data_IF_143484806296
#
_entry.id   IF_143484806296
#
_cell.length_a   1.000
_cell.length_b   1.000
_cell.length_c   1.000
_cell.angle_alpha   90.00
_cell.angle_beta   90.00
_cell.angle_gamma   90.00
#
_symmetry.space_group_name_H-M   'P 1'
#
loop_
_entity.id
_entity.type
_entity.pdbx_description
1 polymer ?
#
# COMPACT_ATOMS: atom_id res chain seq x y z
N UNK A 1 -42.27 4.11 -22.89
CA UNK A 1 -40.72 4.04 -23.31
C UNK A 1 -39.72 4.74 -23.09
N UNK A 2 -40.17 6.08 -22.85
CA UNK A 2 -39.04 7.58 -22.44
C UNK A 2 -39.26 7.17 -21.03
N UNK A 3 -40.20 6.66 -19.82
CA UNK A 3 -39.40 6.35 -18.72
C UNK A 3 -38.94 5.38 -18.35
N UNK A 4 -38.59 4.07 -19.15
CA UNK A 4 -37.92 3.10 -18.81
C UNK A 4 -35.99 3.51 -19.36
N UNK A 5 -36.14 4.26 -20.06
CA UNK A 5 -35.23 4.80 -20.76
C UNK A 5 -34.40 6.00 -19.53
N UNK A 6 -34.98 6.43 -18.98
CA UNK A 6 -34.61 7.90 -17.73
C UNK A 6 -34.37 6.75 -16.72
N UNK A 7 -34.62 6.06 -16.39
CA UNK A 7 -34.37 4.64 -15.31
C UNK A 7 -32.93 4.32 -15.37
N UNK A 8 -33.32 3.30 -16.69
CA UNK A 8 -31.66 2.48 -17.47
C UNK A 8 -30.96 3.68 -16.76
N UNK A 9 -29.93 4.52 -17.31
CA UNK A 9 -29.76 5.86 -17.41
C UNK A 9 -29.56 6.40 -15.95
N UNK A 10 -30.31 6.64 -15.15
CA UNK A 10 -29.90 6.43 -13.61
C UNK A 10 -28.90 5.57 -13.32
N UNK A 11 -29.21 4.13 -13.24
CA UNK A 11 -28.35 2.86 -13.09
C UNK A 11 -27.62 3.08 -13.39
N UNK A 12 -27.54 2.82 -14.82
CA UNK A 12 -26.03 3.35 -15.38
C UNK A 12 -25.26 4.11 -14.49
N UNK A 13 -25.63 5.45 -14.21
CA UNK A 13 -24.66 6.65 -13.43
C UNK A 13 -24.20 6.52 -12.13
N UNK A 14 -25.23 4.85 -11.56
CA UNK A 14 -24.52 4.76 -9.98
C UNK A 14 -23.44 3.64 -10.68
N UNK A 15 -22.61 2.88 -11.79
CA UNK A 15 -22.25 2.06 -11.63
C UNK A 15 -20.89 2.83 -12.57
N UNK A 16 -20.43 3.88 -12.30
CA UNK A 16 -19.59 4.87 -13.32
C UNK A 16 -18.55 5.45 -12.36
N UNK A 17 -18.78 5.36 -10.94
CA UNK A 17 -17.61 5.45 -9.70
C UNK A 17 -16.80 4.47 -9.12
N UNK A 18 -16.79 3.37 -9.93
CA UNK A 18 -15.85 2.21 -9.75
C UNK A 18 -14.55 3.41 -9.82
N UNK A 19 -14.30 4.01 -9.13
CA UNK A 19 -13.13 4.48 -9.32
C UNK A 19 -11.89 3.64 -8.90
N UNK A 20 -11.78 3.46 -10.43
CA UNK A 20 -9.94 2.31 -10.61
C UNK A 20 -9.05 3.08 -10.16
N UNK A 21 -8.60 2.77 -8.73
CA UNK A 21 -7.86 3.54 -7.78
C UNK A 21 -6.52 2.54 -8.34
N UNK A 22 -5.65 2.86 -9.50
CA UNK A 22 -4.73 2.17 -9.61
C UNK A 22 -3.59 2.00 -8.60
N UNK A 23 -2.79 1.17 -8.87
CA UNK A 23 -1.68 0.83 -8.20
C UNK A 23 -1.04 1.87 -7.14
N UNK A 24 -0.79 2.68 -7.58
CA UNK A 24 -0.53 4.06 -7.13
C UNK A 24 -1.26 4.54 -6.19
N UNK A 25 -2.57 4.70 -6.46
CA UNK A 25 -3.63 5.26 -5.58
C UNK A 25 -3.99 4.70 -4.12
N UNK A 26 -4.10 3.07 -5.20
CA UNK A 26 -3.67 2.03 -3.63
C UNK A 26 -2.66 2.02 -2.83
N UNK A 27 -1.52 2.25 -3.11
CA UNK A 27 -0.43 2.67 -2.48
C UNK A 27 0.04 3.69 -1.32
N UNK A 28 -0.78 4.99 -1.85
CA UNK A 28 -1.18 6.23 -1.27
C UNK A 28 -1.79 5.87 0.24
N UNK A 29 -3.10 5.13 -0.60
CA UNK A 29 -4.24 4.94 0.86
C UNK A 29 -3.57 3.99 1.69
N UNK A 30 -3.22 3.28 1.13
CA UNK A 30 -2.42 1.86 2.41
C UNK A 30 -1.27 2.44 3.14
N UNK A 31 -0.05 3.48 2.75
CA UNK A 31 0.98 4.51 3.64
C UNK A 31 -0.13 5.20 4.42
N UNK A 32 -1.27 6.19 3.82
CA UNK A 32 -2.38 7.19 4.78
C UNK A 32 -2.44 6.49 6.22
N UNK A 33 -3.24 5.31 5.81
CA UNK A 33 -4.22 4.09 6.64
C UNK A 33 -2.81 3.97 7.72
N UNK A 34 -1.61 3.60 7.25
CA UNK A 34 -0.23 2.91 7.94
C UNK A 34 -0.22 3.98 8.91
N UNK A 35 0.41 5.20 8.37
CA UNK A 35 0.63 6.12 9.14
C UNK A 35 -0.25 6.69 10.37
N UNK A 36 -1.61 6.45 10.10
CA UNK A 36 -2.73 6.94 11.47
C UNK A 36 -2.61 6.31 12.52
N UNK A 37 -2.22 4.74 11.96
CA UNK A 37 -2.39 3.79 13.06
C UNK A 37 -0.68 3.45 13.56
N UNK A 38 -0.20 3.71 13.14
CA UNK A 38 1.56 3.14 13.56
C UNK A 38 2.39 4.49 13.41
N UNK A 39 2.06 5.79 13.44
CA UNK A 39 3.01 6.76 12.56
C UNK A 39 4.18 6.89 11.48
N UNK A 40 4.61 7.76 11.23
CA UNK A 40 5.88 7.63 10.23
C UNK A 40 6.40 6.29 9.57
N UNK A 41 6.61 6.02 8.68
CA UNK A 41 7.67 5.72 8.36
C UNK A 41 9.19 4.91 9.06
N UNK A 42 9.62 4.31 9.12
CA UNK A 42 11.32 4.48 9.82
C UNK A 42 12.29 4.60 8.18
N UNK A 43 12.74 6.07 8.41
CA UNK A 43 13.66 5.99 7.16
C UNK A 43 14.53 5.12 6.46
N UNK A 44 15.13 4.93 5.04
CA UNK A 44 15.39 3.99 4.88
C UNK A 44 17.06 4.04 4.95
N UNK A 45 17.64 2.65 5.38
CA UNK A 45 19.21 2.89 6.09
C UNK A 45 20.09 3.30 4.97
N UNK A 46 20.87 3.80 5.65
CA UNK A 46 22.39 3.95 4.39
C UNK A 46 22.86 2.87 4.36
N UNK A 47 23.29 2.57 3.34
CA UNK A 47 24.18 1.51 2.98
C UNK A 47 25.48 1.04 4.12
N UNK A 48 25.33 1.98 4.79
CA UNK A 48 26.51 1.64 5.73
C UNK A 48 26.04 1.16 7.25
N UNK A 49 24.58 1.62 7.15
CA UNK A 49 23.66 1.13 8.31
C UNK A 49 23.58 -0.30 8.26
N UNK A 50 23.02 -0.61 6.78
CA UNK A 50 22.22 -1.90 6.45
C UNK A 50 23.69 -2.79 6.61
N UNK A 51 24.63 -2.75 6.29
CA UNK A 51 25.92 -3.56 6.35
C UNK A 51 25.91 -3.85 7.52
N UNK A 52 26.55 -2.85 8.88
CA UNK A 52 26.63 -2.99 9.75
C UNK A 52 25.69 -3.78 10.27
N UNK A 53 24.24 -3.84 10.34
CA UNK A 53 23.19 -4.48 11.21
C UNK A 53 23.17 -5.86 10.50
N UNK A 54 23.51 -5.99 9.33
CA UNK A 54 23.76 -7.54 8.51
C UNK A 54 25.19 -8.72 9.25
N UNK A 55 26.32 -7.47 9.03
CA UNK A 55 27.11 -8.13 9.59
C UNK A 55 27.12 -8.42 11.82
N UNK A 56 26.36 -7.42 12.26
CA UNK A 56 25.92 -7.59 13.66
C UNK A 56 24.96 -9.07 13.59
N UNK A 57 23.46 -9.21 12.65
CA UNK A 57 22.89 -10.11 12.72
C UNK A 57 23.68 -11.45 12.45
N UNK A 58 24.67 -11.89 11.54
CA UNK A 58 25.38 -13.19 11.05
C UNK A 58 26.10 -13.56 12.57
N UNK A 59 27.05 -12.52 13.21
CA UNK A 59 27.63 -12.74 14.47
C UNK A 59 26.81 -13.24 15.88
N UNK A 60 25.86 -12.65 15.49
CA UNK A 60 24.50 -12.65 17.10
C UNK A 60 23.58 -14.06 16.73
N UNK A 61 23.68 -13.94 15.33
CA UNK A 61 22.29 -15.18 15.10
C UNK A 61 22.96 -16.00 14.00
N UNK A 62 23.64 -16.84 14.18
CA UNK A 62 24.48 -17.27 12.98
C UNK A 62 23.47 -18.65 12.39
N UNK A 63 22.68 -18.95 13.49
CA UNK A 63 21.81 -20.45 12.58
C UNK A 63 20.24 -19.37 12.39
N UNK A 64 20.26 -18.26 12.11
CA UNK A 64 18.76 -17.32 11.58
C UNK A 64 18.75 -17.23 10.19
N UNK A 65 19.96 -16.77 9.47
CA UNK A 65 19.77 -16.81 7.94
C UNK A 65 20.20 -17.96 7.03
N UNK A 66 18.77 -18.97 7.60
CA UNK A 66 18.59 -19.62 6.21
C UNK A 66 17.93 -19.63 5.59
N UNK A 67 17.89 -19.18 4.62
CA UNK A 67 16.88 -18.47 3.43
C UNK A 67 15.80 -19.34 3.45
#
# INVERSE_FOLDING_TARGET
MKKYLLMIVLLLSACTDVETCNLQCQKERANAEWKQEHGEFQPNLTPEQERYIVEWLVEHYPNGTQP
#
